data_IF_586270445531
#
_entry.id   IF_586270445531
#
_cell.length_a   1.000
_cell.length_b   1.000
_cell.length_c   1.000
_cell.angle_alpha   90.00
_cell.angle_beta   90.00
_cell.angle_gamma   90.00
#
_symmetry.space_group_name_H-M   'P 1'
#
loop_
_entity.id
_entity.type
_entity.pdbx_description
1 polymer ?
#
# COMPACT_ATOMS: atom_id res chain seq x y z
N UNK A 1 3.95 -21.34 1.87
CA UNK A 1 3.71 -20.01 1.91
C UNK A 1 4.39 -19.20 1.10
N UNK A 2 3.68 -18.39 0.27
CA UNK A 2 4.62 -17.10 -0.56
C UNK A 2 3.51 -16.30 0.20
N UNK A 3 4.80 -15.59 1.19
CA UNK A 3 4.16 -14.06 1.27
C UNK A 3 5.01 -13.45 -0.30
N UNK A 4 3.69 -12.88 -0.38
CA UNK A 4 4.01 -12.25 -1.69
C UNK A 4 4.33 -10.72 -1.35
N UNK A 5 6.20 -10.50 -1.26
CA UNK A 5 6.23 -9.07 -1.41
C UNK A 5 6.30 -8.55 -2.39
N UNK A 6 5.93 -7.20 -2.35
CA UNK A 6 5.38 -6.09 -3.42
C UNK A 6 6.75 -6.07 -4.50
N UNK A 7 6.85 -7.12 -5.81
CA UNK A 7 8.28 -7.14 -6.27
C UNK A 7 7.16 -6.41 -7.68
N UNK A 8 7.64 -4.70 -8.20
CA UNK A 8 7.82 -4.45 -9.20
C UNK A 8 9.33 -4.86 -9.97
N UNK A 9 9.30 -5.26 -11.33
CA UNK A 9 10.30 -5.45 -12.05
C UNK A 9 10.69 -4.04 -13.05
N UNK A 10 11.79 -3.35 -13.18
CA UNK A 10 12.01 -2.33 -13.80
C UNK A 10 13.39 -2.98 -14.99
N UNK A 11 12.99 -3.11 -16.13
CA UNK A 11 13.89 -3.91 -17.18
C UNK A 11 14.43 -1.83 -17.77
N UNK A 12 15.77 -1.75 -18.01
CA UNK A 12 16.20 -1.11 -18.58
C UNK A 12 16.42 -1.04 -20.17
N UNK A 13 15.91 -0.41 -20.99
CA UNK A 13 16.21 -0.95 -22.45
C UNK A 13 16.57 0.76 -23.32
N UNK A 14 17.47 0.54 -24.53
CA UNK A 14 18.15 1.50 -25.38
C UNK A 14 17.15 1.35 -26.64
N UNK A 15 16.33 2.14 -27.03
CA UNK A 15 15.84 1.94 -28.74
C UNK A 15 15.94 3.28 -29.59
N UNK A 16 17.09 2.95 -30.32
CA UNK A 16 17.53 3.66 -31.34
C UNK A 16 17.90 5.11 -30.51
N UNK A 17 18.85 5.04 -29.21
CA UNK A 17 19.46 6.14 -28.44
C UNK A 17 18.41 6.66 -27.94
N UNK A 18 17.07 6.13 -27.45
CA UNK A 18 16.07 6.58 -26.63
C UNK A 18 16.20 5.98 -25.36
N UNK A 19 16.60 6.33 -24.31
CA UNK A 19 16.46 5.10 -23.14
C UNK A 19 14.89 5.36 -22.56
N UNK A 20 14.55 3.94 -22.24
CA UNK A 20 13.46 3.48 -21.92
C UNK A 20 13.30 2.67 -20.95
N UNK A 21 12.57 2.29 -19.73
CA UNK A 21 12.10 1.18 -19.07
C UNK A 21 10.80 0.23 -19.16
N UNK A 22 10.93 -1.12 -19.35
CA UNK A 22 9.62 -1.76 -19.40
C UNK A 22 9.17 -2.13 -17.61
N UNK A 23 7.94 -1.66 -17.53
CA UNK A 23 7.75 -2.26 -16.22
C UNK A 23 6.94 -3.26 -15.93
N UNK A 24 7.33 -4.29 -15.12
CA UNK A 24 5.91 -5.55 -14.50
C UNK A 24 5.93 -5.20 -13.02
N UNK A 25 4.27 -4.41 -13.26
CA UNK A 25 4.02 -4.42 -11.58
C UNK A 25 3.13 -4.88 -11.25
N UNK A 26 3.77 -6.67 -10.89
CA UNK A 26 2.42 -7.54 -10.44
C UNK A 26 2.35 -7.22 -8.54
N UNK A 27 2.73 -6.50 -8.09
CA UNK A 27 2.74 -6.32 -6.79
C UNK A 27 1.48 -5.16 -6.60
N UNK A 28 1.22 -4.69 -7.22
CA UNK A 28 0.00 -3.64 -7.64
C UNK A 28 -0.74 -4.28 -8.67
N UNK A 29 -0.96 -5.84 -9.16
CA UNK A 29 -1.61 -5.96 -10.16
C UNK A 29 -1.44 -5.54 -11.02
N UNK A 30 -1.04 -4.48 -11.92
CA UNK A 30 -1.25 -4.01 -13.17
C UNK A 30 -1.09 -5.22 -14.13
N UNK A 31 -2.32 -5.68 -14.76
CA UNK A 31 -2.33 -6.72 -15.55
C UNK A 31 -1.94 -6.53 -17.02
N UNK A 32 -0.43 -5.38 -17.47
CA UNK A 32 0.11 -5.13 -18.19
C UNK A 32 1.29 -4.83 -18.52
N UNK A 33 2.03 -4.78 -19.07
CA UNK A 33 3.67 -4.42 -20.08
C UNK A 33 3.24 -2.66 -19.57
N UNK A 34 3.95 -1.91 -19.31
CA UNK A 34 4.01 -0.63 -18.65
C UNK A 34 5.43 0.08 -19.72
N UNK A 35 5.27 0.59 -20.34
CA UNK A 35 6.84 1.12 -20.84
C UNK A 35 6.32 2.80 -20.63
N UNK A 36 8.04 2.94 -20.14
CA UNK A 36 8.22 4.00 -19.65
C UNK A 36 9.42 5.15 -20.11
N UNK A 37 9.26 5.48 -21.82
CA UNK A 37 10.05 6.58 -22.40
C UNK A 37 10.30 7.59 -21.30
N UNK A 38 12.16 7.86 -21.38
CA UNK A 38 12.33 9.09 -21.13
C UNK A 38 12.25 10.33 -21.43
N UNK A 39 11.93 10.34 -22.88
CA UNK A 39 11.14 11.36 -23.72
C UNK A 39 9.75 11.57 -23.51
N UNK A 40 9.20 10.42 -22.60
CA UNK A 40 7.41 10.27 -22.78
C UNK A 40 6.87 10.18 -24.43
N UNK A 41 7.72 10.20 -25.28
CA UNK A 41 6.93 9.86 -26.56
C UNK A 41 6.79 8.39 -26.72
N UNK A 42 6.20 8.20 -28.00
CA UNK A 42 6.10 6.94 -28.33
C UNK A 42 7.15 6.09 -28.55
N UNK A 43 7.12 4.68 -27.80
CA UNK A 43 5.88 3.27 -27.26
C UNK A 43 5.86 4.17 -25.39
N UNK A 44 5.73 4.82 -25.25
CA UNK A 44 5.22 5.35 -23.67
C UNK A 44 4.04 5.20 -23.54
N UNK A 45 3.56 4.29 -22.43
CA UNK A 45 2.34 3.71 -21.98
C UNK A 45 1.18 5.04 -22.00
N UNK A 46 1.86 6.09 -20.98
CA UNK A 46 0.89 6.85 -20.64
C UNK A 46 -0.25 6.36 -19.51
N UNK A 47 -1.19 7.42 -19.20
CA UNK A 47 -2.59 6.72 -18.23
C UNK A 47 -2.96 5.83 -18.61
N UNK A 48 -3.28 4.40 -18.18
CA UNK A 48 -4.28 3.69 -18.01
C UNK A 48 -5.21 3.16 -17.10
N UNK A 49 -6.68 2.91 -17.58
CA UNK A 49 -7.20 2.67 -16.32
C UNK A 49 -7.12 1.27 -15.60
N UNK A 50 -7.08 1.19 -14.39
CA UNK A 50 -6.51 -0.21 -13.92
C UNK A 50 -7.76 -0.96 -13.26
N UNK A 51 -8.68 0.36 -12.76
CA UNK A 51 -10.07 -0.55 -12.16
C UNK A 51 -11.03 0.47 -12.72
N UNK A 52 -12.56 0.22 -12.75
CA UNK A 52 -13.64 0.38 -12.59
C UNK A 52 -14.51 -0.27 -11.98
N UNK A 53 -14.97 0.40 -11.17
CA UNK A 53 -16.33 0.39 -9.64
C UNK A 53 -17.59 0.76 -9.31
N UNK A 54 -18.53 0.55 -9.42
CA UNK A 54 -19.47 1.52 -8.25
C UNK A 54 -19.24 3.03 -9.61
N UNK A 55 -19.26 2.78 -10.32
CA UNK A 55 -19.05 4.14 -11.03
C UNK A 55 -17.91 5.34 -10.54
N UNK A 56 -16.90 4.22 -10.09
CA UNK A 56 -15.62 4.71 -9.66
C UNK A 56 -14.59 4.36 -10.85
N UNK A 57 -13.87 5.23 -11.30
CA UNK A 57 -12.44 4.68 -12.02
C UNK A 57 -11.61 5.03 -11.50
N UNK A 58 -10.28 4.20 -11.48
CA UNK A 58 -8.90 4.12 -11.18
C UNK A 58 -7.88 3.76 -11.83
N UNK A 59 -7.20 5.36 -12.32
CA UNK A 59 -6.27 5.51 -13.49
C UNK A 59 -5.10 5.43 -12.91
N UNK A 60 -3.84 4.82 -13.76
CA UNK A 60 -2.29 4.79 -13.21
C UNK A 60 -1.63 5.43 -14.32
N UNK A 61 -0.86 5.69 -14.10
CA UNK A 61 0.29 6.29 -14.56
C UNK A 61 1.67 6.19 -13.94
N UNK A 62 2.64 5.92 -15.26
CA UNK A 62 4.34 5.87 -14.50
C UNK A 62 5.22 7.04 -15.40
N UNK A 63 5.82 7.88 -15.02
CA UNK A 63 6.79 8.68 -15.89
C UNK A 63 8.19 9.07 -15.09
N UNK A 64 9.32 9.00 -15.85
CA UNK A 64 10.18 10.15 -15.25
C UNK A 64 10.10 10.91 -14.33
N UNK A 65 10.60 10.98 -13.31
CA UNK A 65 10.81 12.31 -12.50
C UNK A 65 11.33 13.46 -12.89
N UNK A 66 10.71 14.65 -13.21
CA UNK A 66 10.97 15.84 -13.83
C UNK A 66 12.52 16.12 -13.47
N UNK A 67 13.01 16.25 -12.21
CA UNK A 67 14.00 16.62 -11.58
C UNK A 67 15.40 15.59 -11.53
N UNK A 68 15.06 14.31 -11.34
CA UNK A 68 15.58 13.19 -10.98
C UNK A 68 15.41 12.12 -11.70
N UNK A 69 16.53 11.77 -12.83
CA UNK A 69 15.85 10.49 -13.92
C UNK A 69 15.97 9.37 -12.87
N UNK A 70 16.81 9.47 -11.60
CA UNK A 70 16.90 7.80 -11.25
C UNK A 70 15.54 7.32 -10.28
N UNK A 71 14.74 8.49 -10.60
CA UNK A 71 13.39 8.26 -10.04
C UNK A 71 12.06 7.69 -11.17
N UNK A 72 11.28 6.68 -11.16
CA UNK A 72 9.77 6.74 -11.74
C UNK A 72 8.81 7.20 -11.03
N UNK A 73 8.09 8.29 -11.21
CA UNK A 73 7.07 8.49 -10.40
C UNK A 73 5.54 7.89 -10.76
N UNK A 74 5.39 6.97 -10.11
CA UNK A 74 3.96 5.79 -10.39
C UNK A 74 2.74 6.85 -9.63
N UNK A 75 1.64 7.13 -10.59
CA UNK A 75 0.84 7.85 -10.13
C UNK A 75 -0.56 7.39 -10.14
N UNK A 76 -1.41 7.58 -9.06
CA UNK A 76 -2.97 6.98 -9.04
C UNK A 76 -3.79 8.36 -8.85
N UNK A 77 -4.97 7.87 -10.03
CA UNK A 77 -5.96 9.47 -9.71
C UNK A 77 -7.16 8.18 -9.61
N UNK A 78 -8.08 8.38 -8.56
CA UNK A 78 -9.18 7.79 -8.74
C UNK A 78 -10.73 8.78 -8.83
N UNK A 79 -11.29 8.54 -10.21
CA UNK A 79 -12.31 9.72 -9.95
C UNK A 79 -13.65 8.65 -9.88
N UNK A 80 -14.11 9.29 -9.25
CA UNK A 80 -15.70 9.02 -9.20
C UNK A 80 -16.52 10.16 -10.18
N UNK A 81 -17.42 9.11 -11.19
CA UNK A 81 -17.81 9.67 -12.25
C UNK A 81 -19.75 10.14 -11.41
N UNK A 82 -20.31 9.87 -10.53
CA UNK A 82 -21.31 10.03 -9.83
C UNK A 82 -21.04 11.40 -8.92
N UNK A 83 -20.23 11.73 -8.67
CA UNK A 83 -19.85 13.19 -7.98
C UNK A 83 -19.19 13.90 -8.53
N UNK A 84 -18.13 14.08 -9.98
CA UNK A 84 -16.69 14.51 -10.45
C UNK A 84 -15.86 14.41 -8.94
N UNK A 85 -15.66 13.87 -7.95
CA UNK A 85 -14.42 14.04 -7.05
C UNK A 85 -13.71 13.23 -7.55
N UNK A 86 -12.35 13.73 -7.21
CA UNK A 86 -11.12 12.85 -7.62
C UNK A 86 -9.92 12.78 -6.40
N UNK A 87 -9.55 11.85 -6.13
CA UNK A 87 -8.61 11.53 -5.06
C UNK A 87 -7.19 10.91 -5.72
N UNK A 88 -6.20 11.68 -5.69
CA UNK A 88 -4.82 11.50 -6.16
C UNK A 88 -3.63 10.71 -5.26
N UNK A 89 -2.73 9.78 -5.92
CA UNK A 89 -1.87 9.57 -4.78
C UNK A 89 -0.43 9.37 -5.66
N UNK A 90 0.65 9.69 -5.57
CA UNK A 90 1.74 9.37 -5.98
C UNK A 90 3.00 8.45 -4.96
N UNK A 91 3.51 7.70 -5.86
CA UNK A 91 5.07 7.63 -5.18
C UNK A 91 6.21 7.45 -5.81
N UNK A 92 7.32 7.37 -5.80
CA UNK A 92 8.55 7.28 -6.30
C UNK A 92 8.83 5.86 -6.04
N UNK A 93 9.91 5.45 -7.78
CA UNK A 93 10.18 4.06 -7.34
C UNK A 93 11.78 4.28 -7.53
N UNK A 94 13.04 3.83 -6.59
CA UNK A 94 14.60 4.13 -7.68
C UNK A 94 14.77 3.59 -8.51
N UNK A 95 15.04 3.53 -9.62
CA UNK A 95 16.08 3.29 -10.80
C UNK A 95 16.99 3.64 -10.86
N UNK A 96 17.96 3.85 -10.16
CA UNK A 96 19.48 4.38 -10.25
C UNK A 96 20.26 3.30 -9.76
N UNK A 97 20.15 2.37 -9.51
CA UNK A 97 20.74 1.08 -8.76
C UNK A 97 19.97 -0.22 -9.67
N UNK A 98 20.67 -1.33 -9.77
CA UNK A 98 19.87 -2.68 -9.65
C UNK A 98 19.60 -2.97 -8.37
N UNK A 99 17.99 -3.31 -8.60
CA UNK A 99 18.05 -4.80 -7.01
C UNK A 99 18.93 -5.35 -6.69
N UNK A 100 19.31 -5.75 -5.35
CA UNK A 100 20.67 -6.74 -4.98
C UNK A 100 19.76 -7.26 -4.23
N UNK A 101 18.94 -6.95 -3.57
CA UNK A 101 18.31 -7.79 -2.55
C UNK A 101 17.01 -6.92 -2.05
N UNK A 102 15.70 -7.98 -1.79
CA UNK A 102 15.00 -7.85 -0.82
C UNK A 102 15.00 -6.65 0.20
N UNK A 103 15.67 -6.65 1.27
CA UNK A 103 16.02 -6.65 2.29
C UNK A 103 16.59 -4.43 1.75
N UNK A 104 16.79 -4.23 1.05
CA UNK A 104 17.69 -3.40 0.98
C UNK A 104 16.88 -2.08 -0.11
N UNK A 105 15.46 -2.39 -0.19
CA UNK A 105 15.05 -1.51 -0.71
C UNK A 105 13.52 -1.14 -1.01
N UNK A 106 12.62 -2.74 -0.70
CA UNK A 106 11.45 -3.14 -0.72
C UNK A 106 10.58 -2.52 0.87
N UNK A 107 11.52 -3.18 1.73
CA UNK A 107 11.25 -3.11 2.95
C UNK A 107 11.03 -1.71 3.66
N UNK A 108 11.97 -1.38 3.60
CA UNK A 108 12.69 0.00 4.61
C UNK A 108 11.19 0.99 4.15
N UNK A 109 10.34 1.30 2.75
CA UNK A 109 9.21 2.17 2.65
C UNK A 109 8.75 1.73 3.62
N UNK A 110 8.35 0.20 3.87
CA UNK A 110 7.02 -0.45 4.28
C UNK A 110 7.35 0.16 5.69
N UNK A 111 8.52 -0.08 6.61
CA UNK A 111 8.84 0.51 8.06
C UNK A 111 7.89 1.60 8.61
N UNK A 112 8.22 2.66 7.38
CA UNK A 112 7.90 3.91 7.95
C UNK A 112 6.78 4.25 7.22
N UNK A 113 5.92 3.46 6.33
CA UNK A 113 4.21 3.67 5.64
C UNK A 113 3.28 4.20 7.22
N UNK A 114 2.51 5.15 6.56
CA UNK A 114 1.55 4.77 8.13
C UNK A 114 0.21 4.10 8.15
N UNK A 115 -0.04 3.65 6.46
CA UNK A 115 -0.76 2.45 6.48
C UNK A 115 -0.51 0.75 6.35
N UNK A 116 -1.11 0.34 7.83
CA UNK A 116 -0.41 -1.01 7.88
C UNK A 116 -2.02 -2.02 7.23
N UNK A 117 -1.27 -2.90 6.60
CA UNK A 117 -2.76 -3.62 6.25
C UNK A 117 -1.92 -5.31 6.32
N UNK A 118 -2.41 -6.41 6.20
CA UNK A 118 -2.26 -7.71 6.04
C UNK A 118 -2.98 -7.73 5.51
N UNK A 119 -3.39 -9.03 4.28
CA UNK A 119 -4.75 -9.16 3.55
C UNK A 119 -4.43 -10.73 2.50
N UNK A 120 -4.87 -11.71 2.97
CA UNK A 120 -5.38 -12.16 1.69
C UNK A 120 -6.02 -12.11 0.87
N UNK A 121 -5.15 -12.48 -0.29
CA UNK A 121 -6.18 -12.51 -1.74
C UNK A 121 -6.41 -13.58 -2.87
N UNK A 122 -7.92 -13.79 -3.55
CA UNK A 122 -7.80 -14.29 -4.56
C UNK A 122 -6.50 -14.52 -5.50
N UNK A 123 -6.90 -15.78 -6.40
CA UNK A 123 -6.23 -15.82 -7.80
C UNK A 123 -6.41 -14.44 -8.53
N UNK A 124 -7.44 -14.28 -8.28
CA UNK A 124 -7.58 -13.09 -8.88
C UNK A 124 -7.25 -11.47 -8.49
N UNK A 125 -6.59 -11.31 -7.46
CA UNK A 125 -6.33 -10.07 -6.34
C UNK A 125 -7.32 -9.67 -5.73
N UNK A 126 -8.08 -10.37 -5.57
CA UNK A 126 -9.52 -9.50 -4.87
C UNK A 126 -9.38 -9.79 -3.31
N UNK A 127 -9.63 -8.96 -2.81
CA UNK A 127 -8.95 -9.66 -1.22
C UNK A 127 -10.45 -10.45 -0.32
N UNK A 128 -9.72 -11.14 0.23
CA UNK A 128 -10.84 -12.18 0.65
C UNK A 128 -10.78 -11.79 2.25
N UNK A 129 -10.17 -11.88 3.03
CA UNK A 129 -9.71 -11.58 4.50
C UNK A 129 -8.47 -10.64 4.77
N UNK A 130 -8.63 -10.25 6.07
CA UNK A 130 -7.61 -9.73 6.65
C UNK A 130 -7.80 -8.36 7.85
N UNK A 131 -6.67 -7.63 7.74
CA UNK A 131 -6.93 -6.85 8.64
C UNK A 131 -5.97 -5.31 8.36
N UNK A 132 -6.42 -4.27 8.37
CA UNK A 132 -5.83 -2.92 8.70
C UNK A 132 -6.42 -1.53 9.21
N UNK A 133 -4.95 -0.93 9.32
CA UNK A 133 -5.83 0.31 10.02
C UNK A 133 -4.17 1.68 9.30
N UNK A 134 -4.46 2.50 9.99
CA UNK A 134 -3.71 3.77 9.52
C UNK A 134 -3.62 4.56 10.93
N UNK A 135 -1.66 4.30 10.95
CA UNK A 135 -1.05 5.04 12.21
C UNK A 135 -1.42 6.14 12.44
N UNK A 136 -1.38 6.84 13.75
CA UNK A 136 -1.82 7.88 14.06
C UNK A 136 -1.45 8.32 15.72
N UNK A 137 -0.98 9.15 15.78
CA UNK A 137 -0.79 9.45 17.42
C UNK A 137 -1.88 9.56 18.24
N UNK A 138 -3.33 9.53 17.40
CA UNK A 138 -4.66 9.55 18.52
C UNK A 138 -4.94 8.65 19.19
N UNK A 139 -5.19 8.54 20.66
CA UNK A 139 -5.49 7.62 21.43
C UNK A 139 -6.76 6.61 20.46
N UNK A 140 -7.26 7.30 19.88
CA UNK A 140 -8.86 6.68 18.96
C UNK A 140 -8.27 5.94 17.79
N UNK A 141 -7.26 5.39 17.65
CA UNK A 141 -6.92 4.31 17.26
C UNK A 141 -7.63 3.14 16.83
N UNK A 142 -8.33 2.73 15.93
CA UNK A 142 -9.12 1.66 15.33
C UNK A 142 -8.53 0.77 14.46
N UNK A 143 -8.21 -0.70 14.46
CA UNK A 143 -8.33 -1.79 13.29
C UNK A 143 -9.58 -1.96 12.86
N UNK A 144 -9.46 -2.41 11.27
CA UNK A 144 -10.83 -3.24 10.70
C UNK A 144 -9.86 -4.49 10.46
N UNK A 145 -10.56 -5.48 10.86
CA UNK A 145 -11.09 -7.06 10.40
C UNK A 145 -12.07 -7.11 9.55
N UNK A 146 -11.48 -7.57 8.16
CA UNK A 146 -12.77 -8.26 7.51
C UNK A 146 -12.11 -9.32 7.28
N UNK A 147 -13.16 -10.29 6.26
CA UNK A 147 -13.39 -11.73 6.24
C UNK A 147 -14.91 -11.99 5.36
N UNK A 148 -14.92 -12.94 4.47
CA UNK A 148 -16.17 -13.56 4.04
C UNK A 148 -17.20 -14.71 5.14
N UNK A 149 -18.29 -14.22 5.27
CA UNK A 149 -19.38 -15.25 5.50
C UNK A 149 -19.14 -16.39 5.18
N UNK A 150 -20.22 -17.24 5.83
CA UNK A 150 -20.70 -18.68 4.83
C UNK A 150 -21.07 -18.54 3.76
N UNK A 151 -22.06 -17.03 3.68
CA UNK A 151 -22.98 -17.06 2.53
C UNK A 151 -21.83 -15.85 1.48
N UNK A 152 -20.63 -15.86 1.55
CA UNK A 152 -19.64 -15.12 0.58
C UNK A 152 -19.74 -13.54 0.95
N UNK A 153 -20.46 -13.08 1.81
CA UNK A 153 -20.22 -11.42 2.06
C UNK A 153 -19.24 -11.42 3.01
N UNK A 154 -18.58 -9.69 2.55
CA UNK A 154 -18.12 -9.09 2.64
C UNK A 154 -18.02 -9.11 3.97
N UNK A 155 -17.66 -9.47 5.46
CA UNK A 155 -17.87 -8.82 6.47
C UNK A 155 -16.77 -7.82 7.17
N UNK A 156 -17.10 -6.77 7.84
CA UNK A 156 -16.24 -5.06 8.45
C UNK A 156 -16.71 -5.60 9.95
N UNK A 157 -15.10 -6.06 10.67
CA UNK A 157 -15.65 -5.40 12.11
C UNK A 157 -14.64 -4.62 12.54
N UNK A 158 -14.76 -3.40 13.36
CA UNK A 158 -14.02 -2.02 13.64
C UNK A 158 -13.61 -2.28 15.15
N UNK A 159 -12.20 -2.23 15.72
CA UNK A 159 -12.13 -2.82 17.12
C UNK A 159 -10.43 -1.21 17.89
N UNK A 160 -11.65 -1.08 18.48
CA UNK A 160 -10.27 0.45 19.08
C UNK A 160 -9.11 -0.76 19.83
N UNK A 161 -7.63 -0.11 19.30
CA UNK A 161 -6.41 -0.83 20.10
C UNK A 161 -6.50 -0.17 21.38
N UNK A 162 -7.11 0.65 21.85
CA UNK A 162 -7.51 1.20 23.46
C UNK A 162 -8.06 -0.10 24.34
N UNK A 163 -8.79 -0.52 23.52
CA UNK A 163 -9.63 -1.88 24.14
C UNK A 163 -8.95 -3.00 24.18
N UNK A 164 -7.68 -3.50 23.87
CA UNK A 164 -6.81 -4.69 23.52
C UNK A 164 -6.41 -5.27 25.00
N UNK A 165 -6.07 -5.98 25.94
CA UNK A 165 -5.73 -6.24 27.02
C UNK A 165 -4.88 -7.31 26.83
N UNK A 166 -3.59 -7.26 26.43
CA UNK A 166 -2.47 -7.90 25.53
C UNK A 166 -2.09 -8.68 26.59
N UNK A 167 -2.71 -8.93 27.96
CA UNK A 167 -2.07 -9.86 29.03
C UNK A 167 -3.34 -11.10 28.87
N UNK A 168 -4.24 -10.67 28.71
CA UNK A 168 -5.74 -11.62 28.27
C UNK A 168 -5.43 -12.93 27.53
N UNK A 169 -5.78 -14.19 26.93
CA UNK A 169 -6.24 -14.86 26.13
C UNK A 169 -6.90 -14.28 24.70
N UNK A 170 -7.82 -13.81 25.56
CA UNK A 170 -9.10 -13.73 24.48
C UNK A 170 -8.88 -11.73 24.39
N UNK A 171 -7.63 -11.10 24.60
CA UNK A 171 -7.53 -9.53 24.53
C UNK A 171 -8.50 -8.98 25.20
N UNK A 172 -9.26 -9.37 25.83
CA UNK A 172 -10.65 -8.56 26.72
C UNK A 172 -11.75 -8.36 25.41
N UNK A 173 -11.59 -8.63 24.27
CA UNK A 173 -12.65 -8.82 23.59
C UNK A 173 -14.14 -9.61 23.40
N UNK A 174 -15.70 -8.81 22.82
CA UNK A 174 -16.20 -9.62 23.15
C UNK A 174 -16.22 -10.94 21.73
N UNK A 175 -17.18 -11.99 22.35
CA UNK A 175 -17.55 -12.99 21.62
C UNK A 175 -17.63 -12.92 20.40
N UNK A 176 -18.15 -12.15 19.65
CA UNK A 176 -18.17 -11.64 18.31
C UNK A 176 -17.64 -10.85 17.74
N UNK A 177 -16.56 -9.93 18.18
CA UNK A 177 -15.04 -10.11 17.81
C UNK A 177 -14.09 -10.79 17.41
N UNK A 178 -14.27 -11.27 19.10
CA UNK A 178 -13.29 -12.65 18.55
C UNK A 178 -13.45 -14.05 17.23
N UNK A 179 -15.01 -14.00 17.81
CA UNK A 179 -15.25 -15.22 16.38
C UNK A 179 -14.89 -14.18 14.95
N UNK A 180 -15.01 -12.87 14.70
CA UNK A 180 -14.26 -12.43 13.71
C UNK A 180 -13.06 -12.15 13.68
N UNK A 181 -11.83 -12.47 14.27
CA UNK A 181 -11.05 -12.36 14.37
C UNK A 181 -10.19 -13.53 13.76
N UNK A 182 -11.27 -15.06 14.62
CA UNK A 182 -10.76 -16.09 14.04
C UNK A 182 -10.99 -16.67 12.68
N UNK A 183 -12.11 -16.23 12.51
CA UNK A 183 -12.82 -16.65 11.04
C UNK A 183 -11.72 -15.94 9.74
N UNK A 184 -11.36 -14.35 10.16
CA UNK A 184 -10.11 -13.98 10.04
C UNK A 184 -8.93 -14.69 9.81
N UNK A 185 -8.90 -15.10 10.61
CA UNK A 185 -6.59 -16.05 11.36
C UNK A 185 -7.34 -17.69 10.16
N UNK A 186 -8.53 -18.17 9.80
CA UNK A 186 -8.98 -19.39 9.25
C UNK A 186 -8.63 -18.77 7.87
N UNK A 187 -9.07 -17.55 7.37
CA UNK A 187 -8.66 -17.36 5.90
C UNK A 187 -7.81 -16.81 5.08
N UNK A 188 -6.97 -16.34 6.27
CA UNK A 188 -5.42 -16.03 6.68
C UNK A 188 -4.51 -16.98 6.07
N UNK A 189 -5.15 -18.34 6.33
CA UNK A 189 -4.88 -19.77 6.43
C UNK A 189 -3.29 -19.93 7.51
N UNK A 190 -3.93 -19.22 8.56
CA UNK A 190 -3.11 -19.03 9.40
C UNK A 190 -2.97 -20.06 11.08
N UNK A 191 -2.27 -20.71 11.40
CA UNK A 191 -2.51 -21.39 12.47
C UNK A 191 -3.77 -20.98 13.65
N UNK A 192 -4.05 -22.15 14.38
CA UNK A 192 -5.36 -20.84 15.74
C UNK A 192 -4.36 -20.01 16.03
N UNK A 193 -4.78 -18.82 16.80
CA UNK A 193 -3.99 -17.54 17.55
C UNK A 193 -3.12 -17.50 16.90
N UNK A 194 -2.18 -17.42 15.77
CA UNK A 194 -1.48 -16.37 15.28
C UNK A 194 -2.09 -14.84 14.94
N UNK A 195 -3.18 -14.60 14.31
CA UNK A 195 -3.77 -13.48 14.26
C UNK A 195 -3.72 -12.98 15.61
N UNK A 196 -4.35 -13.12 16.59
CA UNK A 196 -4.60 -12.31 18.50
C UNK A 196 -2.80 -12.43 18.37
N UNK A 197 -1.88 -12.83 18.37
CA UNK A 197 -0.43 -12.63 18.40
C UNK A 197 -0.50 -11.66 17.94
N UNK A 198 -0.57 -11.42 16.65
CA UNK A 198 -0.04 -10.44 15.73
C UNK A 198 -0.93 -8.78 16.13
N UNK A 199 -2.10 -8.88 16.35
CA UNK A 199 -3.11 -7.50 17.27
C UNK A 199 -2.25 -7.79 18.75
N UNK A 200 -1.93 -8.26 19.17
CA UNK A 200 -1.23 -8.02 20.62
C UNK A 200 0.34 -7.58 20.19
N UNK A 201 0.87 -8.03 19.50
CA UNK A 201 1.68 -7.44 19.19
C UNK A 201 1.96 -5.76 18.84
N UNK A 202 1.02 -6.18 17.55
CA UNK A 202 0.81 -4.48 17.15
C UNK A 202 0.07 -3.60 18.23
N UNK A 203 -0.44 -4.02 19.03
CA UNK A 203 -0.81 -3.15 19.75
C UNK A 203 0.21 -2.69 20.81
N UNK A 204 1.50 -3.51 21.57
CA UNK A 204 1.70 -3.14 22.71
C UNK A 204 3.08 -1.64 21.65
N UNK A 205 3.31 -2.46 20.20
CA UNK A 205 3.75 -1.32 19.33
C UNK A 205 3.30 0.35 19.19
N UNK A 206 1.62 0.01 18.56
CA UNK A 206 0.97 1.30 18.69
C UNK A 206 0.95 2.35 20.07
N UNK A 207 1.26 1.22 21.43
CA UNK A 207 1.17 1.89 22.77
C UNK A 207 2.77 2.79 23.14
N UNK A 208 3.85 2.65 22.03
CA UNK A 208 4.85 3.22 22.09
C UNK A 208 4.86 4.34 21.19
N UNK A 209 3.90 5.45 21.97
CA UNK A 209 3.84 6.80 21.63
C UNK A 209 5.54 7.57 20.71
N UNK A 210 6.42 7.25 21.03
CA UNK A 210 7.71 7.63 20.78
C UNK A 210 8.17 7.01 19.61
N UNK A 211 8.32 5.74 19.49
CA UNK A 211 8.14 5.04 18.31
C UNK A 211 6.99 5.17 17.37
N UNK A 212 6.07 5.57 17.51
CA UNK A 212 5.03 5.95 16.75
C UNK A 212 5.95 7.60 15.94
N UNK A 213 5.78 8.44 16.68
CA UNK A 213 6.14 9.92 16.48
C UNK A 213 7.49 9.24 15.39
N UNK A 214 8.59 9.18 15.44
CA UNK A 214 9.33 9.40 15.25
C UNK A 214 9.05 8.48 13.17
N UNK A 215 8.17 6.87 13.47
CA UNK A 215 7.68 6.87 12.36
C UNK A 215 6.90 7.38 11.47
N UNK A 216 6.05 8.59 12.12
CA UNK A 216 4.79 9.48 11.39
C UNK A 216 6.06 10.88 10.76
N UNK A 217 6.78 10.66 11.58
CA UNK A 217 8.02 12.36 10.97
C UNK A 217 8.96 11.73 9.67
N UNK A 218 9.43 10.44 9.88
CA UNK A 218 10.39 9.62 8.75
C UNK A 218 9.14 9.86 7.47
N UNK A 219 8.04 9.39 7.88
CA UNK A 219 6.99 9.09 6.53
C UNK A 219 6.64 10.54 6.32
N UNK A 220 6.52 11.58 6.99
CA UNK A 220 6.08 12.98 6.72
C UNK A 220 7.54 13.62 5.61
N UNK A 221 8.55 13.12 5.53
CA UNK A 221 10.17 13.48 5.35
C UNK A 221 10.35 13.00 3.59
N UNK A 222 9.75 11.59 3.82
CA UNK A 222 9.75 10.72 2.77
C UNK A 222 8.75 11.26 1.93
N UNK A 223 7.35 11.70 2.43
CA UNK A 223 6.16 12.63 1.37
C UNK A 223 6.88 13.86 0.87
N UNK A 224 7.49 14.92 1.91
CA UNK A 224 7.89 16.16 1.57
C UNK A 224 8.94 15.89 -0.11
N UNK A 225 9.36 14.85 -0.06
CA UNK A 225 10.36 14.48 -1.42
C UNK A 225 9.41 13.79 -2.77
N UNK A 226 8.20 13.84 -2.35
CA UNK A 226 7.37 13.73 -3.44
C UNK A 226 6.29 14.93 -3.38
N UNK A 227 6.19 15.68 -2.86
CA UNK A 227 5.35 16.40 -3.17
C UNK A 227 6.61 17.84 -4.09
N UNK A 228 5.98 17.72 -5.22
CA UNK A 228 6.83 18.49 -6.28
C UNK A 228 6.07 19.69 -6.78
N UNK A 229 4.93 20.21 -5.81
CA UNK A 229 4.02 21.41 -5.94
C UNK A 229 4.90 22.65 -5.66
N UNK A 230 5.56 22.08 -4.38
CA UNK A 230 6.32 23.30 -3.38
C UNK A 230 7.91 23.61 -4.35
N UNK A 231 8.65 22.72 -5.72
CA UNK A 231 9.64 22.80 -6.36
C UNK A 231 9.27 23.73 -7.50
N UNK A 232 7.87 23.72 -7.91
CA UNK A 232 7.65 24.94 -9.08
C UNK A 232 7.17 26.02 -9.00
N UNK A 233 7.12 26.43 -7.46
CA UNK A 233 6.39 27.79 -7.01
C UNK A 233 7.87 28.50 -6.69
N UNK A 234 8.67 27.82 -6.40
CA UNK A 234 10.25 28.64 -6.05
C UNK A 234 10.73 29.16 -7.81
N UNK A 235 10.87 28.15 -9.01
CA UNK A 235 11.26 28.63 -10.41
C UNK A 235 10.66 29.73 -11.17
N UNK A 236 9.54 30.75 -10.75
CA UNK A 236 9.15 31.76 -11.19
C UNK A 236 9.32 33.07 -10.68
N UNK A 237 10.66 33.61 -10.36
CA UNK A 237 11.43 35.01 -10.29
C UNK A 237 12.68 34.94 -10.87
#
# INVERSE_FOLDING_TARGET
MVDKEHVVLFIKFNLNGRLGYVVLDQGYHVARVVTVMMDGQYPHTGDFTQQFEDNKETIYSYSIHPVDSAYIVWSMVTINHTTGAKDGYQSLIYIGAPFLSPVDVTERRNLVYEFRSLVARDTKGHALAGLHFKVKLDDKLDFTVFYRNVKGDKIRVKIAFSRIRVDQPDLGLTKQELEAIDTCNKQLNYTVGTLRNIIRSATLVIRDKDYIRQLLEINEQVNDLMDLDGFMEEREE
#
